data_IF_388013408819
#
_entry.id   IF_388013408819
#
_cell.length_a   1.000
_cell.length_b   1.000
_cell.length_c   1.000
_cell.angle_alpha   90.00
_cell.angle_beta   90.00
_cell.angle_gamma   90.00
#
_symmetry.space_group_name_H-M   'P 1'
#
loop_
_entity.id
_entity.type
_entity.pdbx_description
1 polymer ?
#
# COMPACT_ATOMS: atom_id res chain seq x y z
N UNK A 1 0.04 -39.38 4.56
CA UNK A 1 -0.98 -38.41 3.82
C UNK A 1 -1.50 -37.06 4.61
N UNK A 2 -1.80 -36.87 5.54
CA UNK A 2 -2.42 -35.81 6.18
C UNK A 2 -1.58 -34.50 6.26
N UNK A 3 -0.30 -34.67 6.36
CA UNK A 3 1.10 -34.14 6.39
C UNK A 3 1.29 -33.02 5.16
N UNK A 4 0.86 -33.99 3.94
CA UNK A 4 1.22 -33.27 2.77
C UNK A 4 -0.24 -32.36 2.20
N UNK A 5 -1.45 -32.90 2.52
CA UNK A 5 -2.80 -32.39 2.66
C UNK A 5 -2.54 -31.02 3.12
N UNK A 6 -2.12 -30.48 4.75
CA UNK A 6 -1.92 -29.64 5.28
C UNK A 6 -0.83 -28.84 4.71
N UNK A 7 0.12 -29.47 4.16
CA UNK A 7 1.48 -28.86 3.63
C UNK A 7 0.76 -27.69 2.44
N UNK A 8 -0.11 -28.36 1.44
CA UNK A 8 -0.59 -28.06 0.10
C UNK A 8 -1.75 -26.58 0.20
N UNK A 9 -2.36 -27.24 1.51
CA UNK A 9 -3.35 -26.19 1.90
C UNK A 9 -3.09 -25.09 2.52
N UNK A 10 -2.19 -24.92 3.47
CA UNK A 10 -1.22 -23.49 3.58
C UNK A 10 -0.32 -23.14 2.30
N UNK A 11 0.55 -23.59 1.33
CA UNK A 11 0.65 -23.23 0.16
C UNK A 11 -0.23 -22.55 -0.47
N UNK A 12 -1.89 -22.76 -0.60
CA UNK A 12 -2.59 -22.56 -1.27
C UNK A 12 -3.15 -20.83 -0.55
N UNK A 13 -3.36 -21.38 0.57
CA UNK A 13 -3.53 -19.72 2.23
C UNK A 13 -2.41 -18.57 1.20
N UNK A 14 -0.99 -19.32 1.62
CA UNK A 14 -0.34 -17.93 1.02
C UNK A 14 -0.25 -17.40 -0.10
N UNK A 15 -0.43 -18.29 -1.14
CA UNK A 15 -0.64 -17.98 -2.44
C UNK A 15 -1.76 -16.97 -2.94
N UNK A 16 -2.75 -17.32 -2.40
CA UNK A 16 -4.28 -16.77 -2.14
C UNK A 16 -3.77 -15.19 -1.44
N UNK A 17 -2.51 -15.19 -0.12
CA UNK A 17 -2.22 -13.70 0.27
C UNK A 17 -1.77 -13.16 -1.36
N UNK A 18 -1.06 -13.66 -1.94
CA UNK A 18 0.31 -13.05 -2.95
C UNK A 18 -1.06 -12.38 -4.19
N UNK A 19 -2.27 -13.03 -4.09
CA UNK A 19 -3.13 -12.97 -5.38
C UNK A 19 -4.23 -11.80 -5.17
N UNK A 20 -4.21 -11.84 -3.64
CA UNK A 20 -5.43 -10.52 -3.35
C UNK A 20 -4.74 -9.55 -3.02
N UNK A 21 -3.34 -9.66 -2.72
CA UNK A 21 -2.39 -8.20 -3.11
C UNK A 21 -2.69 -7.58 -3.94
N UNK A 22 -1.88 -8.33 -5.14
CA UNK A 22 -2.14 -8.44 -6.58
C UNK A 22 -3.51 -7.37 -6.69
N UNK A 23 -4.83 -7.50 -6.36
CA UNK A 23 -6.17 -7.64 -6.43
C UNK A 23 -6.34 -6.33 -6.33
N UNK A 24 -5.88 -6.22 -4.64
CA UNK A 24 -6.42 -5.05 -4.34
C UNK A 24 -5.40 -3.37 -4.39
N UNK A 25 -3.71 -3.93 -4.90
CA UNK A 25 -3.37 -2.50 -5.49
C UNK A 25 -3.66 -2.07 -6.68
N UNK A 26 -4.71 -3.32 -7.27
CA UNK A 26 -4.88 -2.46 -9.11
C UNK A 26 -6.60 -2.14 -8.93
N UNK A 27 -7.08 -2.41 -8.36
CA UNK A 27 -8.76 -2.43 -7.93
C UNK A 27 -9.38 -2.04 -6.71
N UNK A 28 -8.48 -1.96 -6.11
CA UNK A 28 -9.17 -1.16 -4.54
C UNK A 28 -8.62 -0.54 -3.89
N UNK A 29 -7.62 0.54 -4.48
CA UNK A 29 -6.74 1.40 -4.25
C UNK A 29 -7.39 2.24 -2.90
N UNK A 30 -8.90 2.45 -2.90
CA UNK A 30 -8.98 3.19 -1.25
C UNK A 30 -8.98 2.35 -0.60
N UNK A 31 -9.23 1.07 -0.54
CA UNK A 31 -8.63 -0.05 0.99
C UNK A 31 -7.30 -0.23 0.90
N UNK A 32 -6.71 0.22 0.58
CA UNK A 32 -5.35 -0.01 0.70
C UNK A 32 -4.89 1.59 1.19
N UNK A 33 -5.27 2.59 0.62
CA UNK A 33 -4.59 4.10 1.36
C UNK A 33 -5.66 3.88 2.83
N UNK A 34 -6.56 3.27 3.10
CA UNK A 34 -7.34 3.38 4.54
C UNK A 34 -7.10 2.30 5.25
N UNK A 35 -6.06 1.78 5.17
CA UNK A 35 -4.97 0.65 5.98
C UNK A 35 -3.85 1.42 6.01
N UNK A 36 -3.23 1.75 4.87
CA UNK A 36 -1.90 2.51 4.89
C UNK A 36 -1.97 3.68 6.18
N UNK A 37 -3.04 4.12 6.16
CA UNK A 37 -3.12 5.10 7.22
C UNK A 37 -3.24 4.89 8.63
N UNK A 38 -3.70 3.67 8.82
CA UNK A 38 -3.72 3.16 9.68
C UNK A 38 -2.22 2.12 10.59
N UNK A 39 -1.04 2.37 9.24
CA UNK A 39 -0.04 1.60 9.39
C UNK A 39 1.05 2.06 10.32
N UNK A 40 1.57 1.61 11.19
CA UNK A 40 2.38 2.07 11.77
C UNK A 40 3.65 1.43 11.98
N UNK A 41 5.12 1.90 12.14
CA UNK A 41 6.32 1.78 12.11
C UNK A 41 7.02 1.53 10.94
N UNK A 42 7.73 0.60 10.09
CA UNK A 42 9.10 0.35 9.22
C UNK A 42 8.78 -0.42 8.56
N UNK A 43 9.52 -0.87 7.49
CA UNK A 43 10.41 -1.73 6.67
C UNK A 43 11.60 -2.58 7.51
N UNK A 44 11.70 -3.39 8.26
CA UNK A 44 13.21 -3.54 9.24
C UNK A 44 13.87 -4.81 7.94
N UNK A 45 13.77 -4.46 6.76
CA UNK A 45 14.33 -5.61 5.82
C UNK A 45 14.87 -6.86 6.17
N UNK A 46 13.81 -7.60 6.95
CA UNK A 46 13.83 -9.08 7.45
C UNK A 46 13.22 -10.16 6.53
N UNK A 47 13.31 -9.67 5.40
CA UNK A 47 13.14 -10.78 4.00
C UNK A 47 12.04 -11.39 4.20
N UNK A 48 11.08 -11.30 4.73
CA UNK A 48 9.96 -12.64 5.59
C UNK A 48 8.96 -12.66 4.30
N UNK A 49 8.70 -11.28 3.74
CA UNK A 49 7.68 -11.10 2.69
C UNK A 49 8.12 -12.00 1.10
N UNK A 50 9.42 -11.77 1.21
CA UNK A 50 10.37 -12.35 0.38
C UNK A 50 10.16 -13.77 0.06
N UNK A 51 9.39 -14.59 1.18
CA UNK A 51 9.60 -15.67 1.42
C UNK A 51 8.10 -16.67 1.84
N UNK A 52 7.45 -15.36 1.88
CA UNK A 52 5.70 -15.98 1.55
C UNK A 52 5.32 -16.49 0.31
N UNK A 53 5.30 -17.74 0.93
CA UNK A 53 4.88 -18.74 -0.65
C UNK A 53 5.87 -19.87 -1.24
N UNK A 54 6.76 -18.58 -1.59
CA UNK A 54 8.17 -19.09 -2.30
C UNK A 54 9.27 -18.03 -1.92
N UNK A 55 10.55 -18.60 -2.24
CA UNK A 55 11.75 -18.02 -2.23
C UNK A 55 11.33 -16.80 -3.47
N UNK A 56 11.42 -15.13 -3.42
CA UNK A 56 11.33 -14.12 -4.19
C UNK A 56 13.13 -14.34 -4.70
N UNK A 57 12.89 -14.43 -6.69
CA UNK A 57 14.08 -13.97 -7.02
C UNK A 57 14.95 -12.82 -6.86
N UNK A 58 14.25 -11.79 -6.37
CA UNK A 58 15.04 -10.71 -5.97
C UNK A 58 15.70 -10.71 -4.29
N UNK A 59 15.34 -12.36 -3.85
CA UNK A 59 15.92 -12.27 -2.62
C UNK A 59 17.35 -12.50 -2.22
N UNK A 60 18.11 -11.55 -2.29
CA UNK A 60 19.64 -12.23 -2.43
C UNK A 60 20.34 -12.15 -1.03
N UNK A 61 20.83 -12.93 -0.83
CA UNK A 61 21.65 -13.72 0.76
C UNK A 61 20.45 -14.39 1.61
N UNK A 62 21.02 -13.71 2.73
CA UNK A 62 19.79 -13.77 4.00
C UNK A 62 18.63 -13.25 4.20
N UNK A 63 18.73 -11.87 3.45
CA UNK A 63 17.34 -11.01 3.85
C UNK A 63 17.27 -10.01 3.37
N UNK A 64 18.18 -9.58 2.05
CA UNK A 64 18.36 -8.30 1.03
C UNK A 64 17.78 -8.31 -0.39
N UNK A 65 16.90 -7.47 -0.18
CA UNK A 65 15.80 -7.16 -1.67
C UNK A 65 16.49 -6.29 -2.44
N UNK A 66 16.62 -7.09 -4.02
CA UNK A 66 17.94 -6.48 -4.97
C UNK A 66 16.94 -5.30 -5.49
N UNK A 67 15.75 -5.26 -5.58
CA UNK A 67 15.30 -4.44 -5.92
C UNK A 67 14.57 -3.55 -5.03
N UNK A 68 15.16 -3.23 -3.87
CA UNK A 68 14.30 -2.58 -2.36
C UNK A 68 13.96 -0.84 -2.76
N UNK A 69 14.49 -0.23 -3.87
CA UNK A 69 14.60 1.36 -4.51
C UNK A 69 13.21 0.93 -4.83
N UNK A 70 13.25 0.01 -5.70
CA UNK A 70 12.24 -0.08 -7.14
C UNK A 70 11.07 -1.24 -7.22
N UNK A 71 10.34 -1.06 -5.59
CA UNK A 71 9.47 -2.86 -5.74
C UNK A 71 8.80 -2.04 -6.65
N UNK A 72 7.51 -3.71 -6.65
CA UNK A 72 6.68 -3.80 -7.43
C UNK A 72 5.39 -2.87 -6.46
N UNK A 73 4.34 -2.65 -7.09
CA UNK A 73 3.37 -1.83 -6.05
C UNK A 73 2.80 -2.81 -5.01
N UNK A 74 2.48 -3.94 -5.12
CA UNK A 74 2.49 -4.64 -4.09
C UNK A 74 3.25 -5.10 -2.99
N UNK A 75 4.49 -5.13 -3.08
CA UNK A 75 5.60 -4.79 -2.66
C UNK A 75 5.62 -3.76 -1.84
N UNK A 76 5.57 -2.42 -2.13
CA UNK A 76 6.04 -1.81 -1.43
C UNK A 76 4.11 -1.13 -0.10
N UNK A 77 3.14 -1.85 -0.62
CA UNK A 77 2.07 -1.72 -0.05
C UNK A 77 1.96 -2.34 1.20
N UNK A 78 2.59 -3.99 1.03
CA UNK A 78 2.96 -5.25 1.89
C UNK A 78 3.65 -4.38 3.44
N UNK A 79 2.67 -4.88 4.70
CA UNK A 79 1.63 -5.50 4.54
C UNK A 79 0.22 -4.56 4.31
N UNK A 80 -0.26 -4.81 3.72
CA UNK A 80 -1.45 -4.33 3.34
C UNK A 80 -2.68 -4.16 4.45
N UNK A 81 -3.04 -5.02 5.03
CA UNK A 81 -3.59 -4.96 6.30
C UNK A 81 -3.45 -6.25 7.44
N UNK A 82 -3.71 -6.30 8.53
CA UNK A 82 -3.82 -7.12 9.21
C UNK A 82 -3.41 -8.73 9.20
N UNK A 83 -4.21 -9.10 8.20
CA UNK A 83 -3.90 -10.87 7.62
C UNK A 83 -2.70 -10.87 6.77
N UNK A 84 -2.24 -9.70 6.01
CA UNK A 84 -0.63 -10.04 5.54
C UNK A 84 0.35 -10.71 6.96
N UNK A 85 -0.27 -9.84 8.15
CA UNK A 85 0.74 -10.25 8.78
C UNK A 85 0.94 -11.64 9.86
N UNK A 86 -0.62 -12.21 9.40
CA UNK A 86 -0.31 -13.74 9.97
C UNK A 86 0.31 -14.37 9.08
N UNK A 87 1.18 -14.30 7.79
CA UNK A 87 1.95 -15.16 7.23
C UNK A 87 3.60 -14.59 7.56
N UNK A 88 3.30 -13.38 8.33
CA UNK A 88 4.68 -13.13 8.69
C UNK A 88 5.08 -14.12 9.85
N UNK A 89 5.98 -14.35 10.21
CA UNK A 89 6.37 -15.06 11.41
C UNK A 89 6.99 -13.80 12.93
N UNK A 90 6.25 -13.13 13.17
CA UNK A 90 6.59 -11.81 13.77
C UNK A 90 7.60 -11.16 13.67
N UNK A 91 8.26 -11.13 12.65
CA UNK A 91 9.34 -10.52 12.24
C UNK A 91 9.40 -9.41 11.84
N UNK A 92 8.61 -9.02 10.86
CA UNK A 92 8.06 -7.50 10.13
C UNK A 92 8.01 -6.23 11.22
N UNK A 93 8.27 -5.09 11.35
CA UNK A 93 8.80 -3.94 11.85
C UNK A 93 7.28 -3.34 11.89
N UNK A 94 5.85 -3.60 11.12
CA UNK A 94 4.36 -2.72 10.45
C UNK A 94 3.56 -3.69 11.42
N UNK A 95 3.18 -2.95 11.84
CA UNK A 95 1.49 -3.33 12.65
C UNK A 95 0.71 -1.98 12.63
N UNK A 96 -0.80 -2.40 12.55
CA UNK A 96 -1.88 -1.26 12.70
C UNK A 96 -2.51 -1.52 13.86
N UNK A 97 -3.10 0.29 14.06
CA UNK A 97 -3.66 0.83 15.09
C UNK A 97 -4.68 0.73 14.62
N UNK A 98 -5.98 0.34 15.81
CA UNK A 98 -7.12 0.52 15.22
C UNK A 98 -7.77 2.23 15.34
N UNK A 99 -8.94 2.39 14.07
CA UNK A 99 -9.00 3.45 14.23
C UNK A 99 -9.75 4.66 15.19
N UNK A 100 -10.05 4.08 16.19
CA UNK A 100 -10.44 4.67 17.76
C UNK A 100 -8.44 5.17 18.46
N UNK A 101 -7.64 4.65 17.96
CA UNK A 101 -6.54 4.93 18.39
C UNK A 101 -5.73 6.36 17.50
N UNK A 102 -6.18 6.31 16.56
CA UNK A 102 -5.48 7.16 15.78
C UNK A 102 -5.91 8.92 16.23
N UNK A 103 -5.48 9.37 17.27
CA UNK A 103 -5.63 10.76 17.24
C UNK A 103 -5.24 11.34 16.00
N UNK A 104 -6.23 12.12 15.74
CA UNK A 104 -5.44 13.14 14.91
C UNK A 104 -4.81 14.49 14.92
N UNK A 105 -4.01 14.71 13.75
CA UNK A 105 -2.86 15.98 14.61
C UNK A 105 -3.51 17.11 14.36
N UNK A 106 -3.91 17.07 16.28
CA UNK A 106 -4.35 18.65 16.17
C UNK A 106 -5.06 19.06 17.82
N UNK A 107 -5.34 17.74 18.26
CA UNK A 107 -5.59 18.35 19.92
C UNK A 107 -5.33 16.88 20.84
N UNK A 108 -4.24 17.00 21.75
CA UNK A 108 -3.87 16.07 22.76
C UNK A 108 -5.25 16.22 23.95
N UNK A 109 -6.52 16.55 23.84
CA UNK A 109 -7.19 16.35 24.87
C UNK A 109 -8.76 15.37 24.74
N UNK A 110 -8.70 14.07 24.66
CA UNK A 110 -9.51 13.30 25.07
C UNK A 110 -8.65 12.16 25.47
N UNK A 111 -7.87 11.67 26.94
CA UNK A 111 -7.79 10.73 27.24
C UNK A 111 -9.05 10.34 28.44
N UNK A 112 -9.98 10.07 28.07
CA UNK A 112 -11.11 9.76 29.25
C UNK A 112 -11.98 8.35 28.55
N UNK A 113 -12.06 7.23 28.50
CA UNK A 113 -12.64 6.06 28.89
C UNK A 113 -13.85 6.01 28.10
N UNK A 114 -13.75 4.34 27.59
CA UNK A 114 -14.92 3.61 27.94
C UNK A 114 -15.08 2.01 27.35
N UNK A 115 -14.77 1.47 28.28
CA UNK A 115 -15.36 -0.24 28.27
C UNK A 115 -16.55 -0.03 27.63
N UNK A 116 -17.09 -1.31 27.07
CA UNK A 116 -18.22 -1.71 26.31
C UNK A 116 -19.05 -1.28 25.02
N UNK A 117 -19.27 -1.83 24.00
CA UNK A 117 -20.23 -2.10 23.50
C UNK A 117 -19.74 -3.51 22.91
N UNK A 118 -20.37 -4.58 22.74
CA UNK A 118 -20.56 -5.66 21.87
C UNK A 118 -22.02 -5.54 21.58
N UNK A 119 -22.35 -4.94 20.37
CA UNK A 119 -23.34 -5.05 20.20
C UNK A 119 -23.98 -5.24 18.51
N UNK A 120 -23.91 -5.69 17.48
CA UNK A 120 -24.91 -5.46 16.28
C UNK A 120 -25.94 -5.06 16.68
N UNK A 121 -25.92 -3.47 15.38
CA UNK A 121 -27.15 -3.08 15.09
C UNK A 121 -28.22 -3.77 14.52
N UNK A 122 -29.11 -3.67 14.81
CA UNK A 122 -30.80 -4.11 14.22
C UNK A 122 -30.76 -3.10 12.34
N UNK A 123 -31.01 -3.32 11.33
CA UNK A 123 -31.24 -2.58 10.30
C UNK A 123 -32.13 -2.14 10.32
N UNK A 124 -33.06 -1.62 10.48
CA UNK A 124 -34.47 -0.80 9.75
C UNK A 124 -34.51 -0.83 8.36
N UNK A 125 -35.97 -1.57 8.01
CA UNK A 125 -36.77 -1.57 7.51
C UNK A 125 -37.36 0.22 6.96
N UNK A 126 -37.57 0.17 5.04
CA UNK A 126 -38.33 1.01 4.75
C UNK A 126 -38.65 2.26 4.92
N UNK A 127 -38.38 3.12 4.02
CA UNK A 127 -39.43 3.55 2.93
C UNK A 127 -38.86 4.70 1.51
N UNK A 128 -40.02 4.77 0.66
CA UNK A 128 -39.88 5.09 -0.02
C UNK A 128 -40.66 6.60 -0.71
N UNK A 129 -39.56 7.46 -1.69
CA UNK A 129 -40.10 8.47 -1.70
C UNK A 129 -39.13 9.10 -2.80
N UNK A 130 -39.94 9.80 -3.52
CA UNK A 130 -39.87 10.18 -5.43
C UNK A 130 -39.03 11.37 -5.28
N UNK A 131 -38.24 12.28 -6.17
CA UNK A 131 -37.70 12.96 -5.93
C UNK A 131 -36.73 13.38 -7.23
N UNK A 132 -37.14 13.84 -8.53
CA UNK A 132 -35.98 13.54 -9.74
C UNK A 132 -35.82 15.35 -9.49
N UNK A 133 -34.40 15.42 -9.50
CA UNK A 133 -33.83 16.81 -9.71
C UNK A 133 -32.32 16.85 -10.10
N UNK A 134 -32.41 17.10 -11.43
CA UNK A 134 -31.26 17.19 -12.01
C UNK A 134 -29.94 18.33 -11.80
N UNK A 135 -29.18 18.15 -10.95
CA UNK A 135 -28.06 19.04 -10.54
C UNK A 135 -26.86 18.85 -11.32
N UNK A 136 -26.39 19.42 -12.23
CA UNK A 136 -25.08 19.11 -13.25
C UNK A 136 -23.87 19.38 -12.33
N UNK A 137 -22.93 18.29 -12.46
CA UNK A 137 -21.73 18.14 -11.55
C UNK A 137 -20.81 19.18 -12.25
N UNK A 138 -20.40 20.08 -11.93
CA UNK A 138 -19.45 20.92 -12.67
C UNK A 138 -17.85 20.27 -12.00
N UNK A 139 -17.67 20.12 -13.90
CA UNK A 139 -15.79 18.91 -13.82
C UNK A 139 -15.06 20.48 -13.63
N UNK A 140 -14.63 20.46 -12.86
CA UNK A 140 -12.87 21.04 -12.72
C UNK A 140 -12.02 20.79 -13.70
N UNK A 141 -11.35 21.59 -14.43
CA UNK A 141 -10.38 21.52 -15.40
C UNK A 141 -9.21 20.99 -14.80
N UNK A 142 -8.44 20.17 -15.59
CA UNK A 142 -7.56 19.25 -14.86
C UNK A 142 -6.25 20.51 -14.86
N UNK A 143 -5.06 20.25 -14.17
CA UNK A 143 -4.21 21.18 -13.71
C UNK A 143 -2.85 21.13 -15.14
N UNK A 144 -2.53 22.15 -15.95
CA UNK A 144 -1.77 22.13 -16.96
C UNK A 144 -0.15 21.14 -16.40
N UNK A 145 0.19 20.66 -17.74
CA UNK A 145 1.35 19.33 -17.91
C UNK A 145 2.40 20.51 -17.84
N UNK A 146 3.56 19.44 -17.25
CA UNK A 146 5.05 20.86 -17.01
C UNK A 146 5.20 20.35 -18.60
N UNK A 147 5.85 21.90 -19.29
CA UNK A 147 6.62 22.00 -20.34
C UNK A 147 7.46 21.65 -20.05
N UNK A 148 8.14 20.25 -21.07
CA UNK A 148 9.44 19.94 -21.82
C UNK A 148 9.94 20.50 -22.61
N UNK A 149 10.95 21.65 -22.71
CA UNK A 149 11.13 22.21 -23.98
C UNK A 149 13.07 21.85 -23.83
N UNK A 150 13.77 20.97 -24.50
CA UNK A 150 14.91 20.71 -23.82
C UNK A 150 15.94 21.78 -25.05
N UNK A 151 17.38 21.37 -24.92
CA UNK A 151 18.09 21.46 -25.04
C UNK A 151 18.17 21.50 -26.55
N UNK A 152 19.30 22.78 -27.38
CA UNK A 152 20.08 22.62 -28.74
C UNK A 152 20.20 23.60 -29.20
N UNK A 153 21.83 24.50 -29.05
CA UNK A 153 22.66 25.27 -29.41
C UNK A 153 23.86 24.82 -29.67
N UNK A 154 24.52 24.41 -30.68
CA UNK A 154 25.68 24.10 -30.88
C UNK A 154 26.85 25.37 -30.86
N UNK A 155 28.34 25.18 -30.61
CA UNK A 155 29.13 26.38 -29.96
C UNK A 155 29.43 26.62 -31.99
N UNK A 156 29.54 27.72 -32.42
CA UNK A 156 30.51 28.19 -33.85
C UNK A 156 32.07 28.57 -33.23
N UNK A 157 32.91 28.50 -33.57
CA UNK A 157 34.66 28.25 -33.31
C UNK A 157 34.91 29.91 -33.64
N UNK A 158 36.52 29.92 -33.01
CA UNK A 158 37.34 30.81 -33.44
C UNK A 158 38.37 30.30 -33.57
N UNK A 159 39.35 29.86 -34.65
CA UNK A 159 40.31 30.04 -34.76
C UNK A 159 41.39 31.36 -34.81
N UNK A 160 42.77 30.88 -34.39
CA UNK A 160 44.16 31.45 -34.63
C UNK A 160 45.09 30.57 -33.58
N UNK A 161 45.56 30.20 -34.74
CA UNK A 161 47.51 30.83 -34.99
C UNK A 161 48.06 31.98 -34.16
N UNK A 162 49.65 31.41 -33.60
CA UNK A 162 50.74 30.94 -34.33
C UNK A 162 51.70 30.80 -33.18
N UNK A 163 53.65 30.23 -33.23
CA UNK A 163 54.00 29.24 -32.63
C UNK A 163 55.14 30.44 -31.86
N UNK A 164 55.86 29.69 -31.00
CA UNK A 164 57.12 29.77 -30.24
C UNK A 164 57.40 29.09 -29.66
#
# INVERSE_FOLDING_TARGET
>A
MLKSVAYILKKLDEGWGKLRRLYLVNYREDHVQRHLALRRGECRRCGSCCRIMFRCPHLMGENQCNIYTCRYKQCIAFPIDDRDLKYLRHTCGHHFVSPRTVTPPGNEAALTQSTNILRPSPLPALERSEGMGEERVGVNPPPPSPSHQGRGTRPNGRTTRHPR
#
